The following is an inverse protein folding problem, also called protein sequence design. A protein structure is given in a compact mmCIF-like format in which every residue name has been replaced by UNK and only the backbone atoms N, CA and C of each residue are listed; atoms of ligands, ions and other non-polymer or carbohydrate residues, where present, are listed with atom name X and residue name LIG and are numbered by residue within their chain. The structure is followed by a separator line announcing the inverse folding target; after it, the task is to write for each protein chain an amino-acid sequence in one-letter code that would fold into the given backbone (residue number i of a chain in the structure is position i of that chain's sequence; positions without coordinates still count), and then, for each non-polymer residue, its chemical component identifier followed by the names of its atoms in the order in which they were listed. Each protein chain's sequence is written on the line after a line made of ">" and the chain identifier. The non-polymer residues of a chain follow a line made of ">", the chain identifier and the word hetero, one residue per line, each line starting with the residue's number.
data_IF_518207107956
#
_entry.id   IF_518207107956
#
_cell.length_a   1.000
_cell.length_b   1.000
_cell.length_c   1.000
_cell.angle_alpha   90.00
_cell.angle_beta   90.00
_cell.angle_gamma   90.00
#
_symmetry.space_group_name_H-M   'P 1'
#
loop_
_entity.id
_entity.type
_entity.pdbx_description
1 polymer ?
#
# COMPACT_ATOMS: atom_id res chain seq x y z
N UNK A 1 0.80 9.69 -13.44
CA UNK A 1 0.09 8.92 -12.73
C UNK A 1 0.66 9.43 -11.11
N UNK A 2 0.05 9.31 -10.11
CA UNK A 2 -0.09 8.95 -8.45
C UNK A 2 -0.33 7.83 -8.06
N UNK A 3 0.76 7.99 -7.18
CA UNK A 3 0.50 6.71 -6.10
C UNK A 3 0.23 7.06 -4.96
N UNK A 4 -0.65 6.77 -4.15
CA UNK A 4 -0.76 6.90 -2.81
C UNK A 4 -0.22 5.26 -2.31
N UNK A 5 0.93 5.79 -1.20
CA UNK A 5 1.48 4.25 -0.40
C UNK A 5 1.08 4.63 1.25
N UNK A 6 0.14 3.58 1.42
CA UNK A 6 -0.62 4.00 2.51
C UNK A 6 -0.09 2.82 3.73
N UNK A 7 0.26 3.25 5.01
CA UNK A 7 1.20 2.38 6.17
C UNK A 7 2.64 1.88 5.26
N UNK A 8 3.32 3.27 4.80
CA UNK A 8 4.15 3.23 3.90
C UNK A 8 5.74 2.62 4.54
N UNK A 9 5.67 1.90 5.66
CA UNK A 9 6.94 1.55 6.24
C UNK A 9 8.27 1.94 6.04
N UNK A 10 9.02 0.96 5.20
CA UNK A 10 10.54 1.21 4.79
C UNK A 10 10.22 2.32 2.92
N UNK A 11 8.95 3.00 2.56
CA UNK A 11 8.78 3.26 1.36
C UNK A 11 8.56 2.04 0.42
N UNK A 12 8.99 0.70 0.67
CA UNK A 12 9.74 -0.17 -0.51
C UNK A 12 8.60 0.03 -1.85
N UNK A 13 7.07 -0.02 -1.83
CA UNK A 13 5.83 0.11 -2.91
C UNK A 13 6.39 1.03 -3.56
N UNK A 14 6.27 2.62 -3.00
CA UNK A 14 6.24 3.70 -3.35
C UNK A 14 7.69 3.90 -4.53
N UNK A 15 8.41 3.38 -3.77
CA UNK A 15 10.09 3.72 -4.05
C UNK A 15 10.35 3.01 -5.53
N UNK A 16 10.41 1.22 -5.38
CA UNK A 16 10.18 0.73 -6.51
C UNK A 16 8.96 1.28 -7.79
N UNK A 17 8.03 1.55 -7.59
CA UNK A 17 7.04 1.67 -8.25
C UNK A 17 7.83 3.28 -9.26
N UNK A 18 8.24 4.69 -8.36
CA UNK A 18 9.00 5.15 -8.88
C UNK A 18 10.44 4.57 -9.58
N UNK A 19 11.14 3.72 -9.43
CA UNK A 19 11.99 3.66 -10.39
C UNK A 19 11.62 2.80 -11.42
N UNK A 20 10.56 2.23 -11.68
CA UNK A 20 9.90 1.03 -12.28
C UNK A 20 9.60 2.07 -13.70
N UNK A 21 9.07 3.55 -13.48
CA UNK A 21 8.45 4.63 -14.05
C UNK A 21 9.44 6.07 -13.61
N UNK A 22 9.34 6.91 -15.10
CA UNK A 22 10.25 8.23 -15.43
C UNK A 22 9.40 9.26 -15.09
N UNK A 23 8.18 8.93 -14.98
CA UNK A 23 7.24 10.11 -14.66
C UNK A 23 5.99 10.08 -13.79
N UNK A 24 6.41 8.95 -12.71
CA UNK A 24 5.13 8.85 -11.82
C UNK A 24 5.47 9.87 -10.80
N UNK A 25 4.40 10.04 -9.46
CA UNK A 25 4.69 10.70 -8.49
C UNK A 25 3.96 10.16 -7.53
N UNK A 26 4.45 9.43 -5.98
CA UNK A 26 4.16 9.15 -5.12
C UNK A 26 4.15 9.79 -3.82
N UNK A 27 3.01 9.87 -2.63
CA UNK A 27 2.30 9.84 -1.73
C UNK A 27 2.66 8.81 -0.60
N UNK A 28 3.93 8.35 0.00
CA UNK A 28 3.83 7.94 1.47
C UNK A 28 2.64 8.64 2.77
N UNK A 29 2.27 7.74 3.46
CA UNK A 29 1.40 8.06 4.41
C UNK A 29 2.25 7.07 5.68
N UNK A 30 2.71 7.93 6.61
CA UNK A 30 3.27 6.61 7.45
C UNK A 30 3.08 7.44 9.06
N UNK A 31 2.49 6.72 9.95
CA UNK A 31 2.29 7.50 11.35
C UNK A 31 3.08 7.75 11.99
N UNK A 32 4.42 7.28 11.91
CA UNK A 32 5.77 6.75 12.53
C UNK A 32 6.91 7.81 12.02
N UNK A 33 6.93 8.44 12.55
CA UNK A 33 8.09 9.98 12.96
C UNK A 33 9.57 9.07 12.30
N UNK A 34 10.04 7.90 12.70
CA UNK A 34 10.99 7.69 12.54
C UNK A 34 11.33 6.64 10.93
N UNK A 35 9.84 6.04 10.57
CA UNK A 35 9.79 5.30 9.82
C UNK A 35 10.10 6.18 8.37
N UNK A 36 9.00 7.46 8.99
CA UNK A 36 9.10 8.19 7.45
C UNK A 36 10.52 9.14 6.98
N UNK A 37 11.51 9.41 8.50
CA UNK A 37 12.88 9.58 8.20
C UNK A 37 13.47 8.56 7.63
N UNK A 38 13.55 7.25 7.70
CA UNK A 38 13.91 5.99 6.60
C UNK A 38 13.21 5.89 5.70
N UNK A 39 11.82 6.15 5.08
CA UNK A 39 11.40 6.50 3.56
C UNK A 39 12.10 7.65 2.69
N UNK A 40 12.56 8.60 3.55
CA UNK A 40 12.97 9.64 3.12
C UNK A 40 14.62 9.55 2.30
N UNK A 41 15.31 9.12 3.78
CA UNK A 41 16.58 8.25 3.65
C UNK A 41 17.02 7.45 1.95
N UNK A 42 15.65 6.33 1.78
CA UNK A 42 15.66 5.35 0.80
C UNK A 42 15.47 6.44 -0.37
N UNK A 43 14.37 6.81 -0.45
CA UNK A 43 14.32 7.86 -1.72
C UNK A 43 15.37 8.30 -2.09
N UNK A 44 16.30 8.92 -1.26
CA UNK A 44 17.37 9.83 -1.63
C UNK A 44 18.57 8.80 -2.65
N UNK A 45 18.82 7.66 -1.85
CA UNK A 45 19.76 6.78 -2.11
C UNK A 45 19.38 5.98 -3.60
N UNK A 46 18.34 6.15 -3.45
CA UNK A 46 17.29 5.32 -4.71
C UNK A 46 17.21 5.92 -6.02
N UNK A 47 17.51 7.18 -5.68
CA UNK A 47 17.27 8.58 -6.54
C UNK A 47 16.07 9.25 -7.06
N UNK A 48 14.88 8.67 -5.73
CA UNK A 48 13.26 9.08 -6.42
C UNK A 48 13.01 10.19 -5.62
N UNK A 49 13.91 10.28 -4.75
CA UNK A 49 12.80 11.34 -3.50
C UNK A 49 12.82 12.65 -4.49
N UNK A 50 12.90 13.35 -5.39
CA UNK A 50 11.97 14.60 -5.92
C UNK A 50 11.22 14.29 -6.65
N UNK A 51 10.23 12.95 -6.67
CA UNK A 51 9.06 12.37 -7.17
C UNK A 51 8.69 11.85 -5.64
N UNK A 52 8.91 11.92 -5.02
CA UNK A 52 8.02 11.33 -3.47
C UNK A 52 7.94 12.13 -2.42
N UNK A 53 6.63 12.48 -2.08
CA UNK A 53 6.55 13.18 -0.65
C UNK A 53 5.78 12.15 0.53
N UNK A 54 6.27 12.54 1.40
CA UNK A 54 6.33 11.48 2.75
C UNK A 54 5.03 12.87 3.52
N UNK A 55 4.08 12.15 4.28
CA UNK A 55 2.83 12.89 5.10
C UNK A 55 2.97 11.74 6.53
N UNK A 56 2.22 12.32 7.21
CA UNK A 56 1.82 11.73 8.29
C UNK A 56 0.73 10.72 8.23
N UNK A 57 -0.13 10.61 9.19
CA UNK A 57 -0.94 9.43 9.75
C UNK A 57 -1.78 9.07 8.45
N UNK A 58 -2.37 8.75 8.01
CA UNK A 58 -3.94 8.50 7.15
C UNK A 58 -4.94 7.77 8.34
N UNK A 59 -6.04 8.04 8.20
CA UNK A 59 -6.66 9.40 6.85
C UNK A 59 -6.51 10.77 7.15
N UNK A 60 -6.05 10.99 8.26
CA UNK A 60 -5.83 12.54 8.68
C UNK A 60 -5.34 13.58 8.01
N UNK A 61 -4.29 13.03 6.68
CA UNK A 61 -3.20 14.08 6.37
C UNK A 61 -3.72 13.55 4.62
N UNK A 62 -4.66 13.05 4.26
CA UNK A 62 -5.33 13.14 2.81
C UNK A 62 -5.59 14.45 2.53
N UNK A 63 -6.07 15.17 3.48
CA UNK A 63 -6.80 16.98 2.86
C UNK A 63 -5.28 17.21 2.20
N UNK A 64 -4.25 17.37 2.88
CA UNK A 64 -3.13 17.84 2.98
C UNK A 64 -2.19 17.56 1.38
N UNK A 65 -2.80 16.78 0.73
CA UNK A 65 -2.52 16.07 -0.52
C UNK A 65 -3.64 16.56 -1.59
N UNK A 66 -3.27 17.92 -2.10
CA UNK A 66 -4.62 18.41 -3.14
C UNK A 66 -4.73 17.26 -4.50
N UNK A 67 -4.30 16.58 -4.98
CA UNK A 67 -4.12 16.03 -6.15
C UNK A 67 -5.36 14.42 -6.13
N UNK A 68 -5.76 14.03 -6.21
CA UNK A 68 -6.61 12.58 -6.29
C UNK A 68 -5.69 11.40 -6.80
N UNK A 69 -5.40 10.61 -6.53
CA UNK A 69 -4.52 9.33 -7.28
C UNK A 69 -5.12 8.33 -8.30
N UNK A 70 -4.24 8.09 -8.49
CA UNK A 70 -4.33 7.22 -9.60
C UNK A 70 -4.08 5.55 -9.75
N UNK A 71 -3.51 5.41 -8.51
CA UNK A 71 -3.20 4.20 -8.04
C UNK A 71 -3.10 4.88 -6.40
N UNK A 72 -3.91 3.33 -5.61
CA UNK A 72 -3.72 3.27 -3.83
C UNK A 72 -3.33 2.18 -3.65
N UNK A 73 -1.95 2.18 -2.49
CA UNK A 73 -1.42 0.81 -1.58
C UNK A 73 -1.50 1.32 -0.48
N UNK A 74 -2.22 0.10 0.07
CA UNK A 74 -2.74 0.13 1.58
C UNK A 74 -1.81 -1.45 1.66
N UNK A 75 -0.49 -1.12 3.00
CA UNK A 75 0.05 -1.72 3.04
C UNK A 75 0.37 -2.04 4.31
N UNK A 76 -0.76 -1.46 5.58
CA UNK A 76 -1.24 -1.23 6.57
C UNK A 76 -2.22 -0.23 7.07
N UNK A 77 -2.93 -0.90 8.27
CA UNK A 77 -3.79 0.78 8.98
C UNK A 77 -5.26 0.12 8.37
N UNK A 78 -5.35 -1.23 7.22
CA UNK A 78 -6.93 -1.12 6.74
C UNK A 78 -7.63 -1.12 7.59
N UNK A 79 -7.70 -1.15 9.37
CA UNK A 79 -8.60 -1.93 9.66
C UNK A 79 -8.87 -0.14 10.81
N UNK A 80 -8.34 0.82 10.56
CA UNK A 80 -8.26 1.93 11.44
C UNK A 80 -9.39 2.63 10.41
N UNK A 81 -10.73 3.48 11.03
CA UNK A 81 -11.69 4.07 10.74
C UNK A 81 -11.24 5.19 9.63
N UNK A 82 -11.63 5.09 8.66
CA UNK A 82 -11.97 6.08 7.46
C UNK A 82 -10.77 5.84 6.33
N UNK A 83 -10.03 5.05 7.02
CA UNK A 83 -8.47 4.79 6.13
C UNK A 83 -8.56 4.41 4.11
N UNK A 84 -9.79 3.05 4.50
CA UNK A 84 -10.58 2.51 3.44
C UNK A 84 -11.19 3.78 2.50
N UNK A 85 -12.18 4.13 3.63
CA UNK A 85 -13.32 4.48 2.37
C UNK A 85 -13.16 6.14 2.14
N UNK A 86 -12.51 7.09 2.99
CA UNK A 86 -11.79 8.51 2.46
C UNK A 86 -10.54 8.26 1.19
N UNK A 87 -9.80 6.53 1.15
CA UNK A 87 -8.90 6.82 0.03
C UNK A 87 -9.41 6.48 -0.77
N UNK A 88 -10.94 5.36 -1.02
CA UNK A 88 -11.28 4.97 -2.00
C UNK A 88 -12.66 5.90 -2.68
N UNK A 89 -12.90 7.26 -2.02
CA UNK A 89 -13.62 8.40 -2.15
C UNK A 89 -12.51 9.51 -3.33
N UNK A 90 -11.25 9.11 -2.78
CA UNK A 90 -10.01 9.68 -3.40
C UNK A 90 -9.96 9.31 -4.61
N UNK A 91 -9.86 7.95 -4.70
CA UNK A 91 -9.14 7.38 -5.51
C UNK A 91 -10.03 7.65 -7.23
N UNK A 92 -9.43 8.24 -8.42
CA UNK A 92 -10.02 8.70 -9.75
C UNK A 92 -10.84 7.25 -10.15
N UNK A 93 -11.81 7.93 -10.87
CA UNK A 93 -12.78 6.89 -11.79
C UNK A 93 -11.65 6.40 -12.39
N UNK A 94 -11.66 5.03 -12.99
CA UNK A 94 -10.80 4.23 -13.64
C UNK A 94 -9.40 3.65 -12.83
N UNK A 95 -9.41 4.54 -11.60
CA UNK A 95 -8.07 3.93 -10.86
C UNK A 95 -8.41 2.90 -10.55
N UNK A 96 -6.92 2.28 -9.70
CA UNK A 96 -6.42 0.92 -8.87
C UNK A 96 -6.39 0.93 -7.76
N UNK A 97 -6.94 0.31 -6.95
CA UNK A 97 -6.72 -0.01 -5.09
C UNK A 97 -6.15 -1.26 -5.60
N UNK A 98 -4.92 -1.29 -4.47
CA UNK A 98 -4.23 -2.67 -4.34
C UNK A 98 -4.33 -2.74 -2.18
N UNK A 99 -4.73 -3.61 -1.84
CA UNK A 99 -4.47 -3.80 -0.87
C UNK A 99 -3.91 -5.08 -0.23
N UNK A 100 -3.25 -5.10 0.77
CA UNK A 100 -2.39 -6.46 1.23
C UNK A 100 -2.98 -6.73 2.64
N UNK A 101 -2.86 -7.76 3.34
CA UNK A 101 -3.26 -8.23 4.50
C UNK A 101 -2.71 -9.46 4.81
N UNK A 102 -2.18 -9.77 6.25
CA UNK A 102 -1.56 -10.36 6.49
C UNK A 102 -2.42 -10.76 8.19
N UNK A 103 -3.10 -10.07 8.32
CA UNK A 103 -3.93 -10.88 9.60
C UNK A 103 -5.90 -11.38 9.47
N UNK A 104 -6.16 -12.00 10.41
CA UNK A 104 -7.25 -12.50 10.26
C UNK A 104 -8.43 -11.15 10.04
N UNK A 105 -8.40 -10.04 10.42
CA UNK A 105 -9.22 -9.02 10.84
C UNK A 105 -8.92 -8.43 9.36
N UNK A 106 -8.12 -7.75 8.87
CA UNK A 106 -7.73 -7.90 7.77
C UNK A 106 -8.43 -8.10 6.53
N UNK A 107 -8.01 -9.82 6.19
CA UNK A 107 -8.84 -10.53 5.21
C UNK A 107 -10.00 -10.71 5.53
N UNK A 108 -10.73 -10.59 6.73
CA UNK A 108 -12.35 -10.06 6.87
C UNK A 108 -12.65 -8.86 5.97
N UNK A 109 -12.16 -8.00 6.41
CA UNK A 109 -12.54 -6.77 5.36
C UNK A 109 -12.00 -6.50 3.81
N UNK A 110 -11.29 -7.72 3.49
CA UNK A 110 -10.82 -7.97 1.87
C UNK A 110 -11.88 -8.70 1.55
N UNK A 111 -12.37 -9.39 2.48
CA UNK A 111 -13.52 -10.12 1.90
C UNK A 111 -14.95 -9.21 1.29
N UNK A 112 -15.21 -8.70 2.37
CA UNK A 112 -16.44 -7.64 2.53
C UNK A 112 -15.88 -6.59 1.28
N UNK A 113 -15.17 -6.03 1.44
CA UNK A 113 -15.00 -5.11 0.17
C UNK A 113 -14.65 -5.68 -1.59
N UNK A 114 -14.77 -7.22 -1.69
CA UNK A 114 -14.62 -7.82 -2.65
C UNK A 114 -16.38 -8.21 -3.32
N UNK A 115 -16.89 -8.52 -2.12
CA UNK A 115 -18.38 -8.40 -2.14
C UNK A 115 -18.99 -7.67 -2.64
N UNK A 116 -18.61 -6.47 -2.21
CA UNK A 116 -19.33 -4.96 -1.95
C UNK A 116 -18.58 -4.28 -3.74
N UNK A 117 -17.24 -3.99 -3.86
CA UNK A 117 -16.74 -3.69 -4.88
C UNK A 117 -15.93 -4.60 -5.73
N UNK A 118 -16.49 -5.98 -5.66
CA UNK A 118 -15.67 -7.31 -7.02
C UNK A 118 -14.06 -6.63 -7.03
N UNK A 119 -13.75 -7.17 -7.96
CA UNK A 119 -12.28 -7.33 -8.04
C UNK A 119 -11.72 -8.56 -7.63
N UNK A 120 -10.35 -8.64 -7.38
CA UNK A 120 -9.55 -10.29 -7.41
C UNK A 120 -8.97 -10.53 -5.68
N UNK A 121 -8.91 -11.40 -5.44
CA UNK A 121 -8.27 -11.50 -3.97
C UNK A 121 -7.20 -12.98 -4.79
N UNK A 122 -6.10 -12.34 -4.10
CA UNK A 122 -4.65 -13.52 -4.59
C UNK A 122 -3.86 -13.78 -2.78
N UNK A 123 -3.95 -14.79 -2.83
CA UNK A 123 -3.32 -15.44 -1.53
C UNK A 123 -1.59 -15.72 -2.01
N UNK A 124 -0.85 -15.28 -1.30
CA UNK A 124 0.91 -15.46 -1.98
C UNK A 124 1.46 -16.05 -0.40
N UNK A 125 2.29 -17.20 -0.56
CA UNK A 125 2.73 -17.90 0.38
C UNK A 125 4.18 -17.76 -0.12
N UNK A 126 4.78 -17.80 0.79
CA UNK A 126 6.73 -17.47 0.75
C UNK A 126 7.41 -18.18 1.83
N UNK A 127 8.15 -19.20 1.21
CA UNK A 127 9.20 -19.75 2.30
C UNK A 127 11.13 -19.79 1.93
N UNK A 128 10.84 -19.49 2.64
CA UNK A 128 13.04 -19.19 2.48
C UNK A 128 13.49 -19.90 3.19
N UNK A 129 14.74 -20.46 2.52
CA UNK A 129 16.07 -21.48 3.33
C UNK A 129 16.03 -20.60 4.94
N UNK A 130 16.47 -21.36 5.95
CA UNK A 130 16.82 -20.77 7.11
C UNK A 130 17.92 -22.22 7.77
N UNK A 131 18.38 -21.93 8.38
CA UNK A 131 19.92 -22.97 9.01
C UNK A 131 19.16 -22.96 10.41
N UNK A 132 18.88 -24.14 10.66
CA UNK A 132 18.77 -24.89 11.99
C UNK A 132 19.88 -25.50 12.77
N UNK A 133 20.44 -24.96 13.75
CA UNK A 133 21.95 -26.01 13.54
C UNK A 133 22.87 -26.01 12.45
N UNK A 134 22.67 -27.27 12.52
CA UNK A 134 23.87 -27.77 11.06
C UNK A 134 22.64 -28.19 9.74
N UNK A 135 21.49 -27.75 10.18
CA UNK A 135 21.05 -28.46 9.31
C UNK A 135 19.99 -27.39 8.26
N UNK A 136 19.47 -27.62 7.07
CA UNK A 136 18.96 -26.14 6.44
C UNK A 136 16.99 -26.66 6.51
N UNK A 137 16.00 -25.94 6.63
CA UNK A 137 14.42 -26.02 6.33
C UNK A 137 14.23 -24.49 5.92
N UNK A 138 12.97 -25.01 5.27
CA UNK A 138 12.34 -24.06 5.09
C UNK A 138 11.20 -23.10 5.61
N UNK A 139 11.78 -21.70 5.93
CA UNK A 139 10.51 -21.61 7.13
C UNK A 139 9.46 -20.17 6.24
N UNK A 140 8.27 -20.54 6.64
CA UNK A 140 7.39 -20.00 5.71
C UNK A 140 6.97 -18.60 6.34
N UNK A 141 7.18 -17.55 5.69
CA UNK A 141 6.44 -16.20 5.94
C UNK A 141 5.08 -16.34 6.38
N UNK A 142 4.66 -14.88 6.87
CA UNK A 142 2.87 -15.04 7.23
C UNK A 142 2.14 -15.04 5.31
N UNK A 143 1.64 -15.49 5.11
CA UNK A 143 0.72 -15.75 4.00
C UNK A 143 0.29 -14.34 3.75
N UNK A 144 0.56 -13.17 2.86
CA UNK A 144 -0.34 -12.23 2.30
C UNK A 144 -1.50 -12.91 1.66
N UNK A 145 -2.50 -12.11 1.86
CA UNK A 145 -3.94 -11.67 0.87
C UNK A 145 -3.98 -10.84 0.23
N UNK A 146 -3.62 -10.17 -0.83
CA UNK A 146 -4.00 -9.35 -1.43
C UNK A 146 -5.40 -8.95 -2.19
N UNK A 147 -6.46 -7.78 -2.39
CA UNK A 147 -7.09 -7.51 -3.01
C UNK A 147 -6.69 -6.29 -3.55
N UNK A 148 -7.15 -6.48 -5.46
CA UNK A 148 -7.24 -6.04 -5.99
C UNK A 148 -8.38 -5.50 -6.89
N UNK A 149 -8.96 -3.96 -6.89
CA UNK A 149 -9.60 -3.58 -7.75
C UNK A 149 -9.30 -2.34 -8.69
N UNK A 150 -10.47 -2.06 -9.53
CA UNK A 150 -10.74 -1.00 -10.45
C UNK A 150 -11.84 -0.42 -10.01
N UNK A 151 -11.78 1.67 -9.80
CA UNK A 151 -12.79 1.79 -9.41
C UNK A 151 -13.77 2.04 -10.46
N UNK A 152 -15.10 1.51 -10.64
CA UNK A 152 -15.80 2.13 -11.58
C UNK A 152 -16.62 2.96 -11.34
N UNK A 153 -17.15 3.24 -12.47
CA UNK A 153 -17.83 4.93 -12.68
C UNK A 153 -19.13 4.45 -11.79
N UNK A 154 -19.76 5.63 -10.98
CA UNK A 154 -21.14 5.10 -10.43
C UNK A 154 -22.00 5.03 -12.05
N UNK A 155 -22.92 3.90 -11.94
CA UNK A 155 -23.80 4.16 -12.40
C UNK A 155 -25.12 4.63 -12.26
N UNK A 156 -25.52 6.11 -12.64
CA UNK A 156 -26.87 6.61 -12.50
C UNK A 156 -28.23 5.92 -12.32
#
# INVERSE_FOLDING_TARGET
>A
ETLWDIGGGAGSVAIECLRATDTGKAVCFEADEIRRGRILKNARKLGVAHRLAVQGAAPDNYTSVPDNPDVIFIGGGLTMLGVFADAWNRLKVGGRMVINAVTIESEQQLWQLKQRYGGELVRLSVAKEHRIGSFAAFQPALPVTQWVATKQPTVT
#
